data_IF_651965352749
#
_entry.id   IF_651965352749
#
_cell.length_a   1.000
_cell.length_b   1.000
_cell.length_c   1.000
_cell.angle_alpha   90.00
_cell.angle_beta   90.00
_cell.angle_gamma   90.00
#
_symmetry.space_group_name_H-M   'P 1'
#
loop_
_entity.id
_entity.type
_entity.pdbx_description
1 polymer ?
#
# COMPACT_ATOMS: atom_id res chain seq x y z
N UNK A 1 19.32 -42.78 -2.28
CA UNK A 1 18.91 -41.84 -2.38
C UNK A 1 19.04 -40.91 -1.05
N UNK A 2 19.70 -39.99 -1.69
CA UNK A 2 20.12 -38.31 -0.76
C UNK A 2 19.42 -37.40 -1.19
N UNK A 3 18.29 -36.79 -0.44
CA UNK A 3 17.85 -35.66 -0.79
C UNK A 3 18.84 -34.10 -0.69
N UNK A 4 19.09 -33.95 -1.59
CA UNK A 4 20.01 -32.71 -1.56
C UNK A 4 19.04 -31.31 -1.21
N UNK A 5 18.55 -30.62 0.28
CA UNK A 5 18.35 -29.57 0.24
C UNK A 5 18.89 -28.70 -0.42
N UNK A 6 18.26 -27.76 -1.77
CA UNK A 6 18.81 -26.41 -1.76
C UNK A 6 18.74 -25.54 -0.86
N UNK A 7 19.46 -25.21 -0.61
CA UNK A 7 19.15 -23.86 0.61
C UNK A 7 18.97 -22.34 -0.73
N UNK A 8 17.87 -21.82 -0.72
CA UNK A 8 17.76 -21.09 -1.51
C UNK A 8 18.68 -19.66 -0.01
N UNK A 9 19.08 -19.09 -1.32
CA UNK A 9 20.26 -18.01 -1.00
C UNK A 9 19.55 -17.00 -1.38
N UNK A 10 18.56 -16.22 -0.44
CA UNK A 10 18.13 -14.94 -0.67
C UNK A 10 19.30 -13.74 -0.67
N UNK A 11 19.53 -13.14 -1.66
CA UNK A 11 20.40 -11.65 -1.41
C UNK A 11 19.73 -10.81 -1.00
N UNK A 12 19.91 -10.46 0.50
CA UNK A 12 19.54 -9.69 0.54
C UNK A 12 20.41 -7.92 0.67
N UNK A 13 20.41 -7.22 -0.19
CA UNK A 13 21.18 -6.27 -0.63
C UNK A 13 20.50 -5.01 0.46
N UNK A 14 21.64 -4.51 1.81
CA UNK A 14 20.88 -3.30 2.57
C UNK A 14 21.50 -2.32 2.24
N UNK A 15 21.34 -1.20 1.71
CA UNK A 15 21.81 0.05 1.36
C UNK A 15 21.49 1.20 2.49
N UNK A 16 22.42 1.71 3.49
CA UNK A 16 22.10 2.85 4.28
C UNK A 16 22.44 3.90 3.66
N UNK A 17 21.18 3.98 2.78
CA UNK A 17 21.16 5.77 2.73
C UNK A 17 20.29 6.48 3.53
N UNK A 18 21.15 7.55 4.46
CA UNK A 18 20.44 8.67 5.43
C UNK A 18 20.14 9.94 4.90
N UNK A 19 19.20 9.89 4.53
CA UNK A 19 18.66 11.28 4.01
C UNK A 19 18.32 12.32 4.93
N UNK A 20 18.99 13.14 5.57
CA UNK A 20 18.87 14.20 6.30
C UNK A 20 17.84 15.29 5.59
N UNK A 21 16.60 15.49 5.16
CA UNK A 21 15.68 16.82 5.04
C UNK A 21 15.87 17.55 5.51
N UNK A 22 16.35 19.02 4.76
CA UNK A 22 16.81 20.15 4.88
C UNK A 22 15.57 21.20 5.76
N UNK A 23 14.17 20.18 5.43
CA UNK A 23 12.43 20.93 5.30
C UNK A 23 11.98 20.45 6.94
N UNK A 24 11.54 21.74 7.64
CA UNK A 24 11.64 21.86 8.76
C UNK A 24 10.87 20.80 9.49
N UNK A 25 9.63 20.01 8.58
CA UNK A 25 8.67 18.80 9.09
C UNK A 25 9.56 17.44 9.13
N UNK A 26 10.73 17.55 8.37
CA UNK A 26 10.89 16.31 8.47
C UNK A 26 12.19 16.18 8.97
N UNK A 27 12.83 17.34 9.63
CA UNK A 27 13.77 17.59 10.59
C UNK A 27 13.65 16.16 11.67
N UNK A 28 14.98 15.61 11.45
CA UNK A 28 15.13 14.59 12.45
C UNK A 28 14.69 13.42 11.90
N UNK A 29 14.10 13.55 10.89
CA UNK A 29 13.57 12.02 10.11
C UNK A 29 15.12 11.23 9.91
N UNK A 30 15.10 9.69 10.35
CA UNK A 30 15.86 8.92 9.85
C UNK A 30 14.83 7.80 8.98
N UNK A 31 15.56 7.46 7.40
CA UNK A 31 14.69 6.36 6.69
C UNK A 31 15.89 5.84 6.69
N UNK A 32 15.71 4.30 6.80
CA UNK A 32 17.03 3.06 5.98
C UNK A 32 15.89 2.23 5.34
N UNK A 33 16.47 1.97 4.05
CA UNK A 33 16.02 1.13 3.29
C UNK A 33 16.24 -0.42 3.10
N UNK A 34 15.78 -1.68 3.34
CA UNK A 34 16.63 -2.81 2.39
C UNK A 34 15.49 -3.50 1.41
N UNK A 35 15.74 -4.35 0.40
CA UNK A 35 15.73 -4.79 -0.53
C UNK A 35 15.76 -6.47 -0.27
N UNK A 36 14.70 -7.08 -0.73
CA UNK A 36 14.89 -8.80 -1.17
C UNK A 36 13.97 -8.96 -2.70
N UNK A 37 14.97 -9.76 -3.25
CA UNK A 37 14.52 -10.15 -4.69
C UNK A 37 13.54 -11.49 -3.91
N UNK A 38 12.35 -11.27 -4.80
CA UNK A 38 11.16 -12.18 -4.24
C UNK A 38 10.51 -13.01 -6.20
N UNK A 39 11.06 -12.92 -7.12
CA UNK A 39 11.22 -13.11 -8.19
C UNK A 39 10.88 -14.45 -8.44
N UNK A 40 11.61 -15.05 -7.77
CA UNK A 40 11.70 -16.71 -7.85
C UNK A 40 10.74 -17.32 -7.16
N UNK A 41 9.96 -16.64 -5.97
CA UNK A 41 8.76 -17.19 -5.44
C UNK A 41 7.12 -16.60 -5.60
N UNK A 42 7.45 -15.65 -6.36
CA UNK A 42 6.04 -14.67 -6.21
C UNK A 42 5.91 -14.18 -7.88
N UNK A 43 5.05 -15.07 -8.42
CA UNK A 43 4.89 -14.44 -10.16
C UNK A 43 4.28 -13.44 -9.93
N UNK A 44 4.66 -12.36 -10.95
CA UNK A 44 4.67 -10.89 -10.44
C UNK A 44 4.96 -9.64 -9.70
N UNK A 45 5.98 -10.30 -8.61
CA UNK A 45 6.27 -9.03 -7.65
C UNK A 45 7.83 -9.63 -7.94
N UNK A 46 8.82 -8.70 -8.18
CA UNK A 46 10.04 -9.14 -8.04
C UNK A 46 10.85 -8.89 -7.03
N UNK A 47 10.04 -8.00 -6.11
CA UNK A 47 10.98 -7.34 -5.36
C UNK A 47 9.90 -6.39 -3.79
N UNK A 48 10.54 -6.91 -2.54
CA UNK A 48 9.81 -6.28 -1.00
C UNK A 48 10.82 -5.65 -1.16
N UNK A 49 10.29 -4.14 -0.86
CA UNK A 49 11.10 -3.18 0.06
C UNK A 49 11.08 -2.75 1.25
N UNK A 50 11.39 -2.58 2.41
CA UNK A 50 11.12 -2.61 3.41
C UNK A 50 12.01 -0.69 3.69
N UNK A 51 11.22 -0.19 4.20
CA UNK A 51 11.64 1.44 4.80
C UNK A 51 11.39 1.57 6.31
N UNK A 52 12.50 1.67 7.04
CA UNK A 52 12.40 1.51 8.64
C UNK A 52 12.51 3.38 8.88
N UNK A 53 10.78 3.67 8.84
CA UNK A 53 11.02 5.47 9.23
C UNK A 53 11.01 5.21 10.84
N UNK A 54 11.97 6.39 11.30
CA UNK A 54 12.19 6.77 12.88
C UNK A 54 11.92 8.44 12.54
N UNK A 55 11.16 9.17 13.17
CA UNK A 55 10.98 10.70 13.61
C UNK A 55 10.18 10.62 15.46
N UNK A 56 10.90 11.70 15.82
CA UNK A 56 10.32 11.74 17.64
C UNK A 56 9.31 11.82 17.70
N UNK A 57 8.03 12.98 16.57
CA UNK A 57 6.84 12.69 16.63
C UNK A 57 5.91 11.58 16.36
N UNK A 58 6.62 10.58 15.64
CA UNK A 58 5.93 9.20 15.51
C UNK A 58 5.37 9.02 17.55
N UNK A 59 3.93 8.70 17.66
CA UNK A 59 3.68 7.94 19.22
C UNK A 59 4.42 6.41 19.37
N UNK A 60 4.94 6.63 20.59
CA UNK A 60 5.11 5.04 21.09
C UNK A 60 4.18 3.87 21.55
N UNK A 61 3.55 4.00 21.17
CA UNK A 61 2.11 2.79 20.74
C UNK A 61 2.33 2.70 19.07
N UNK A 62 3.09 3.16 18.81
CA UNK A 62 2.94 2.83 17.06
C UNK A 62 4.50 2.29 16.75
N UNK A 63 6.41 2.67 17.49
CA UNK A 63 6.66 1.80 17.65
C UNK A 63 6.74 0.44 16.80
N UNK A 64 7.66 -0.21 15.80
CA UNK A 64 7.23 -1.28 15.23
C UNK A 64 5.78 -1.66 14.62
N UNK A 65 4.77 -0.53 14.26
CA UNK A 65 4.02 -0.65 13.70
C UNK A 65 4.61 -0.76 11.91
N UNK A 66 3.92 -1.62 11.42
CA UNK A 66 3.44 -2.03 9.95
C UNK A 66 2.50 -1.58 9.20
N UNK A 67 2.85 -1.03 8.09
CA UNK A 67 2.53 -0.14 6.62
C UNK A 67 3.19 -1.01 5.44
N UNK A 68 1.53 -1.68 4.99
CA UNK A 68 2.15 -2.23 3.30
C UNK A 68 1.45 -1.55 2.80
N UNK A 69 2.36 -1.15 1.88
CA UNK A 69 1.57 -0.35 0.61
C UNK A 69 1.75 -1.18 -0.71
N UNK A 70 0.52 -1.09 -1.51
CA UNK A 70 0.47 -1.17 -2.92
C UNK A 70 0.35 -0.43 -3.93
N UNK A 71 0.67 0.22 -5.04
CA UNK A 71 -0.25 0.75 -6.06
C UNK A 71 0.12 0.39 -7.45
N UNK A 72 -0.45 0.82 -8.42
CA UNK A 72 -0.05 0.82 -10.24
C UNK A 72 0.13 -1.02 -10.64
N UNK A 73 -1.08 -1.70 -10.01
CA UNK A 73 -1.57 -3.06 -10.00
C UNK A 73 -1.89 -3.51 -11.32
N UNK A 74 -2.58 -2.73 -12.17
CA UNK A 74 -2.97 -2.40 -13.38
C UNK A 74 -3.47 -3.78 -13.52
N UNK A 75 -4.61 -4.64 -12.78
CA UNK A 75 -4.62 -5.84 -13.04
C UNK A 75 -5.48 -6.58 -14.75
N UNK A 76 -5.05 -7.29 -14.91
CA UNK A 76 -4.92 -7.69 -16.42
C UNK A 76 -4.41 -7.36 -17.52
N UNK A 77 -3.58 -6.20 -17.12
CA UNK A 77 -2.46 -5.53 -17.71
C UNK A 77 -1.00 -6.41 -17.53
N UNK A 78 -0.16 -5.71 -16.23
CA UNK A 78 0.49 -5.80 -15.85
C UNK A 78 0.94 -6.56 -14.64
N UNK A 79 -0.61 -7.25 -14.04
CA UNK A 79 -0.39 -7.76 -12.73
C UNK A 79 -1.85 -8.89 -13.71
N UNK A 80 -1.52 -10.37 -13.31
CA UNK A 80 -2.18 -11.31 -14.22
C UNK A 80 -2.80 -12.13 -12.84
N UNK A 81 -3.95 -13.16 -13.03
CA UNK A 81 -4.01 -13.66 -11.92
C UNK A 81 -3.39 -14.09 -11.00
N UNK A 82 -2.70 -15.32 -11.28
CA UNK A 82 -1.13 -16.23 -10.80
C UNK A 82 -0.84 -14.83 -9.71
N UNK A 83 -0.45 -13.90 -10.70
CA UNK A 83 0.66 -12.72 -10.06
C UNK A 83 -0.37 -12.29 -8.91
N UNK A 84 -1.80 -11.79 -8.98
CA UNK A 84 -2.73 -11.29 -8.12
C UNK A 84 -2.70 -11.92 -6.61
N UNK A 85 -2.74 -13.62 -6.87
CA UNK A 85 -2.73 -14.78 -5.94
C UNK A 85 -1.44 -14.50 -5.06
N UNK A 86 -0.27 -14.67 -5.80
CA UNK A 86 1.05 -14.39 -5.17
C UNK A 86 1.45 -12.95 -4.48
N UNK A 87 1.10 -11.77 -4.86
CA UNK A 87 0.58 -10.90 -4.52
C UNK A 87 -0.31 -10.88 -3.38
N UNK A 88 -1.46 -11.62 -2.86
CA UNK A 88 -1.91 -11.51 -1.71
C UNK A 88 -1.34 -12.54 -0.45
N UNK A 89 -0.97 -13.67 -1.02
CA UNK A 89 0.12 -14.53 -0.32
C UNK A 89 1.33 -13.53 0.13
N UNK A 90 1.84 -12.99 -0.53
CA UNK A 90 3.32 -12.06 -0.15
C UNK A 90 2.46 -11.28 1.19
N UNK A 91 1.37 -10.60 0.69
CA UNK A 91 0.89 -9.40 2.15
C UNK A 91 0.72 -9.75 3.13
N UNK A 92 0.08 -11.30 3.06
CA UNK A 92 -0.22 -11.43 4.28
C UNK A 92 0.91 -12.35 5.05
N UNK A 93 2.11 -13.19 4.34
CA UNK A 93 3.15 -13.19 4.92
C UNK A 93 3.82 -11.62 5.35
N UNK A 94 3.35 -10.76 4.80
CA UNK A 94 4.07 -9.17 5.81
C UNK A 94 3.63 -8.74 7.24
N UNK A 95 2.43 -9.15 7.92
CA UNK A 95 1.77 -9.22 8.28
C UNK A 95 1.49 -7.98 9.06
N UNK A 96 1.10 -7.09 7.77
CA UNK A 96 0.90 -5.13 8.23
C UNK A 96 -0.05 -4.88 8.89
N UNK A 97 0.02 -3.98 9.85
CA UNK A 97 -1.46 -3.46 10.45
C UNK A 97 -1.68 -2.88 9.90
N UNK A 98 -1.71 -2.00 8.67
CA UNK A 98 -2.17 -1.11 7.82
C UNK A 98 -2.05 -1.89 6.53
N UNK A 99 -2.63 -2.00 5.69
CA UNK A 99 -2.80 -2.10 4.02
C UNK A 99 -3.04 -0.51 3.52
N UNK A 100 -2.05 -0.10 2.43
CA UNK A 100 -2.17 1.16 2.07
C UNK A 100 -2.13 0.97 0.50
N UNK A 101 -3.10 1.51 -0.37
CA UNK A 101 -3.75 1.21 -1.72
C UNK A 101 -3.34 2.34 -2.48
N UNK A 102 -2.15 2.89 -3.42
CA UNK A 102 -2.21 3.95 -4.09
C UNK A 102 -2.88 4.19 -6.00
N UNK A 103 -3.69 3.61 -6.29
CA UNK A 103 -4.66 3.47 -6.99
C UNK A 103 -4.37 2.72 -8.09
N UNK A 104 -4.89 3.09 -9.76
CA UNK A 104 -4.40 2.90 -10.63
C UNK A 104 -4.49 0.82 -10.76
N UNK A 105 -5.50 0.66 -10.33
CA UNK A 105 -6.13 -0.93 -9.57
C UNK A 105 -6.24 -1.67 -11.28
N UNK A 106 -6.60 -1.54 -12.02
CA UNK A 106 -7.13 -2.84 -12.93
C UNK A 106 -7.48 -1.69 -14.60
N UNK A 107 -7.63 -2.70 -15.69
CA UNK A 107 -7.53 -1.87 -16.84
C UNK A 107 -8.87 -2.25 -17.53
N UNK A 108 -9.98 -2.46 -16.35
CA UNK A 108 -11.46 -2.77 -16.89
C UNK A 108 -12.53 -3.06 -15.88
N UNK A 109 -13.89 -2.42 -15.67
CA UNK A 109 -14.76 -2.38 -14.45
C UNK A 109 -15.11 -4.18 -14.26
N UNK A 110 -15.16 -5.05 -15.35
CA UNK A 110 -15.37 -6.98 -15.13
C UNK A 110 -14.37 -6.86 -14.45
N UNK A 111 -13.16 -6.34 -13.98
CA UNK A 111 -12.22 -7.14 -13.12
C UNK A 111 -12.10 -6.27 -11.76
N UNK A 112 -12.85 -5.25 -11.62
CA UNK A 112 -13.01 -4.53 -10.09
C UNK A 112 -13.46 -5.64 -8.96
N UNK A 113 -14.00 -6.37 -9.42
CA UNK A 113 -14.59 -7.36 -8.13
C UNK A 113 -13.61 -8.46 -8.06
N UNK A 114 -12.89 -9.41 -9.10
CA UNK A 114 -12.28 -10.23 -8.73
C UNK A 114 -11.20 -9.43 -7.98
N UNK A 115 -10.39 -8.50 -8.92
CA UNK A 115 -9.14 -8.29 -7.44
C UNK A 115 -9.87 -7.41 -6.24
N UNK A 116 -10.67 -6.96 -5.95
CA UNK A 116 -11.03 -6.36 -4.95
C UNK A 116 -11.27 -7.92 -3.85
N UNK A 117 -12.13 -8.84 -4.61
CA UNK A 117 -12.47 -9.92 -3.63
C UNK A 117 -11.22 -10.96 -3.05
N UNK A 118 -10.19 -10.97 -4.04
CA UNK A 118 -8.76 -11.33 -3.84
C UNK A 118 -7.95 -10.45 -2.70
N UNK A 119 -7.54 -9.32 -2.60
CA UNK A 119 -7.65 -8.15 -1.71
C UNK A 119 -7.71 -8.44 -0.53
N UNK A 120 -9.12 -8.86 -0.56
CA UNK A 120 -10.40 -8.83 0.86
C UNK A 120 -9.48 -9.70 1.75
N UNK A 121 -8.85 -10.89 1.16
CA UNK A 121 -8.34 -11.77 1.90
C UNK A 121 -6.85 -11.46 2.95
N UNK A 122 -6.40 -9.85 2.45
CA UNK A 122 -5.22 -9.76 3.22
C UNK A 122 -5.70 -8.59 4.64
N UNK A 123 -5.82 -9.35 5.86
CA UNK A 123 -7.12 -8.70 6.95
C UNK A 123 -5.49 -7.97 7.88
N UNK A 124 -6.32 -7.15 7.88
CA UNK A 124 -4.51 -5.74 8.64
C UNK A 124 -5.56 -5.34 9.84
N UNK A 125 -5.26 -5.40 11.60
CA UNK A 125 -6.03 -4.96 12.40
C UNK A 125 -6.53 -3.78 12.38
N UNK A 126 -5.44 -2.48 11.81
CA UNK A 126 -6.30 -1.13 11.36
C UNK A 126 -6.89 -0.83 10.10
N UNK A 127 -7.00 -2.47 9.26
CA UNK A 127 -7.96 -1.60 8.35
C UNK A 127 -7.02 -1.75 6.69
N UNK A 128 -7.84 -1.59 5.93
CA UNK A 128 -7.12 -1.66 4.09
C UNK A 128 -8.01 -0.57 4.17
N UNK A 129 -6.56 0.61 3.46
CA UNK A 129 -7.50 2.22 2.98
C UNK A 129 -6.88 2.34 1.35
N UNK A 130 -7.91 2.78 0.49
CA UNK A 130 -6.86 3.32 -0.95
C UNK A 130 -7.47 4.95 -1.28
N UNK A 131 -6.76 5.21 -2.12
CA UNK A 131 -7.08 6.24 -3.17
C UNK A 131 -7.24 5.33 -4.43
N UNK A 132 -7.69 6.72 -5.12
CA UNK A 132 -8.06 6.66 -6.64
C UNK A 132 -6.96 7.14 -7.33
N UNK A 133 -6.53 6.11 -8.37
CA UNK A 133 -5.49 6.88 -9.68
C UNK A 133 -6.27 7.54 -10.37
N UNK A 134 -6.00 7.86 -11.49
CA UNK A 134 -6.28 8.86 -13.16
C UNK A 134 -6.84 7.53 -13.72
N UNK A 135 -6.61 6.39 -13.57
CA UNK A 135 -7.14 5.46 -14.52
C UNK A 135 -8.74 4.86 -14.05
N UNK A 136 -8.11 5.08 -12.41
CA UNK A 136 -9.84 4.82 -11.32
C UNK A 136 -10.75 5.88 -11.58
N UNK A 137 -10.72 7.48 -12.10
CA UNK A 137 -11.79 7.90 -12.24
C UNK A 137 -11.95 7.99 -13.52
N UNK A 138 -11.35 7.32 -14.78
CA UNK A 138 -11.47 7.96 -16.02
C UNK A 138 -12.75 6.69 -16.44
N UNK A 139 -12.95 5.72 -15.26
CA UNK A 139 -13.60 4.49 -16.11
C UNK A 139 -14.36 4.10 -15.10
N UNK A 140 -14.28 3.60 -14.22
CA UNK A 140 -14.98 2.85 -13.37
C UNK A 140 -14.54 3.20 -11.52
N UNK A 141 -14.86 4.20 -11.20
CA UNK A 141 -14.81 4.82 -10.06
C UNK A 141 -15.67 4.70 -8.91
N UNK A 142 -16.98 4.47 -9.62
CA UNK A 142 -17.91 4.82 -8.60
C UNK A 142 -18.11 2.60 -8.59
N UNK A 143 -17.69 1.74 -9.49
CA UNK A 143 -17.48 0.50 -8.77
C UNK A 143 -16.38 0.22 -8.39
N UNK A 144 -15.25 0.85 -8.26
CA UNK A 144 -14.60 1.09 -7.21
C UNK A 144 -14.90 1.18 -5.61
N UNK A 145 -15.24 2.58 -5.54
CA UNK A 145 -15.69 2.61 -4.52
C UNK A 145 -16.70 1.98 -3.93
N UNK A 146 -17.67 1.46 -4.06
CA UNK A 146 -18.59 0.39 -3.97
C UNK A 146 -18.08 -0.99 -3.49
N UNK A 147 -17.31 -1.79 -4.24
CA UNK A 147 -16.65 -3.02 -4.18
C UNK A 147 -15.84 -2.50 -2.86
N UNK A 148 -14.74 -1.70 -2.89
CA UNK A 148 -13.79 -1.84 -1.95
C UNK A 148 -14.99 -1.40 -0.50
N UNK A 149 -15.85 -0.69 0.04
CA UNK A 149 -17.12 -0.53 0.88
C UNK A 149 -17.35 -2.00 1.17
N UNK A 150 -18.31 -2.52 -0.13
CA UNK A 150 -18.64 -3.97 0.04
C UNK A 150 -17.89 -4.98 1.33
N UNK A 151 -16.10 -4.96 1.07
CA UNK A 151 -15.15 -5.57 1.33
C UNK A 151 -14.59 -4.92 2.95
N UNK A 152 -15.34 -3.73 2.97
CA UNK A 152 -14.96 -3.52 4.17
C UNK A 152 -13.89 -2.09 4.11
N UNK A 153 -12.84 -2.23 3.08
CA UNK A 153 -11.83 -1.12 2.80
C UNK A 153 -12.35 0.05 3.10
N UNK A 154 -11.84 1.33 2.92
CA UNK A 154 -11.99 2.26 3.12
C UNK A 154 -11.62 3.31 1.75
N UNK A 155 -12.26 3.52 0.89
CA UNK A 155 -11.79 4.86 -0.12
C UNK A 155 -11.52 6.28 0.68
N UNK A 156 -10.84 6.60 0.37
CA UNK A 156 -10.08 8.19 0.61
C UNK A 156 -10.15 9.07 -0.32
N UNK A 157 -11.76 9.60 -0.14
CA UNK A 157 -11.26 11.02 -1.39
C UNK A 157 -11.45 12.53 -1.46
N UNK A 158 -10.14 12.62 -0.63
CA UNK A 158 -10.04 13.54 0.19
C UNK A 158 -10.44 13.61 1.80
N UNK A 159 -10.11 12.72 1.98
CA UNK A 159 -10.32 12.44 3.53
C UNK A 159 -9.23 12.00 4.13
N UNK A 160 -9.84 12.76 5.33
CA UNK A 160 -9.00 11.42 6.46
C UNK A 160 -9.70 10.54 7.33
N UNK A 161 -8.92 9.94 8.17
CA UNK A 161 -8.99 8.77 9.05
C UNK A 161 -7.93 9.17 10.13
N UNK A 162 -8.13 8.41 11.38
CA UNK A 162 -7.79 8.66 12.48
C UNK A 162 -7.02 6.68 13.08
N UNK A 163 -5.96 6.36 12.97
CA UNK A 163 -5.60 4.96 13.50
C UNK A 163 -5.62 5.19 15.35
N UNK A 164 -5.83 4.45 16.12
CA UNK A 164 -5.84 4.49 17.50
C UNK A 164 -5.17 3.86 17.89
N UNK A 165 -4.16 3.37 18.59
CA UNK A 165 -3.83 2.11 18.97
C UNK A 165 -3.24 2.72 20.86
N UNK A 166 -3.63 2.09 22.03
CA UNK A 166 -2.91 2.34 22.74
C UNK A 166 -2.97 3.76 24.06
N UNK A 167 -4.12 4.40 23.57
CA UNK A 167 -4.78 5.72 23.80
C UNK A 167 -3.95 6.86 23.16
N UNK A 168 -3.10 6.24 21.93
CA UNK A 168 -2.32 7.36 21.02
C UNK A 168 -3.02 6.69 19.76
N UNK A 169 -2.46 8.53 18.93
CA UNK A 169 -2.91 8.20 17.38
C UNK A 169 -2.12 8.79 16.71
N UNK A 170 -2.32 8.44 14.58
CA UNK A 170 -1.76 8.98 14.00
C UNK A 170 -3.09 9.37 12.96
N UNK A 171 -2.69 10.22 12.20
CA UNK A 171 -3.45 10.52 10.52
C UNK A 171 -3.34 9.74 9.62
N UNK A 172 -4.41 9.22 8.86
CA UNK A 172 -4.05 8.92 7.46
C UNK A 172 -4.88 9.64 6.25
N UNK A 173 -4.20 10.27 5.60
CA UNK A 173 -4.87 11.20 4.74
C UNK A 173 -4.92 10.55 3.17
N UNK A 174 -5.71 10.83 2.73
CA UNK A 174 -5.89 10.69 1.40
C UNK A 174 -6.55 11.57 0.61
N UNK A 175 -5.91 11.89 -0.74
CA UNK A 175 -6.12 13.07 -1.61
C UNK A 175 -6.47 12.79 -3.08
N UNK A 176 -7.80 13.24 -3.51
CA UNK A 176 -8.17 13.04 -4.70
C UNK A 176 -7.03 12.87 -5.85
N UNK A 177 -6.82 12.70 -6.92
CA UNK A 177 -5.79 12.71 -8.20
C UNK A 177 -5.99 14.66 -8.59
N UNK A 178 -4.97 15.08 -8.82
CA UNK A 178 -4.65 16.75 -9.03
C UNK A 178 -5.28 16.90 -10.48
N UNK A 179 -5.44 15.86 -11.58
CA UNK A 179 -6.38 15.77 -12.57
C UNK A 179 -8.12 16.34 -12.47
N UNK A 180 -8.12 15.72 -11.62
CA UNK A 180 -9.45 15.92 -10.89
C UNK A 180 -10.17 16.78 -9.90
N UNK A 181 -9.24 17.20 -9.58
CA UNK A 181 -9.44 18.70 -8.57
C UNK A 181 -9.82 19.55 -9.70
N UNK A 182 -8.77 20.02 -10.51
CA UNK A 182 -8.57 21.23 -11.59
C UNK A 182 -10.05 21.12 -12.15
N UNK A 183 -10.97 19.74 -12.66
CA UNK A 183 -11.80 20.13 -13.15
C UNK A 183 -13.07 20.33 -12.67
N UNK A 184 -13.18 19.78 -11.25
CA UNK A 184 -14.63 19.70 -10.51
C UNK A 184 -13.93 20.97 -9.32
N UNK A 185 -13.05 21.98 -9.45
CA UNK A 185 -13.11 22.94 -8.73
C UNK A 185 -12.97 22.56 -6.91
N UNK A 186 -12.33 21.76 -6.92
CA UNK A 186 -12.52 21.22 -5.40
C UNK A 186 -10.93 21.46 -4.81
N UNK A 187 -10.71 22.20 -3.34
CA UNK A 187 -9.55 22.59 -3.33
C UNK A 187 -8.22 21.64 -2.92
N UNK A 188 -6.97 21.58 -3.75
CA UNK A 188 -6.60 20.86 -3.29
C UNK A 188 -6.14 21.02 -1.89
N UNK A 189 -6.56 21.83 -0.87
CA UNK A 189 -6.49 21.71 0.64
C UNK A 189 -6.83 20.58 1.33
N UNK A 190 -6.52 19.68 2.23
CA UNK A 190 -7.00 18.90 3.44
C UNK A 190 -7.14 19.44 4.26
N UNK A 191 -8.49 19.81 4.98
CA UNK A 191 -8.98 20.19 6.39
C UNK A 191 -8.39 19.36 7.62
N UNK A 192 -7.08 19.15 7.94
CA UNK A 192 -6.64 18.12 8.78
C UNK A 192 -7.22 18.80 10.17
#
# INVERSE_FOLDING_TARGET
NVSKNKKQNTKEKTSTDTHESSDLVLRGTKITSSSVDVSSVYTGVDRVVKYDFTHRDVPEAFEGFRIAFISDLHYKSLLKEKGLNDLVRLLIAQKADVLLMGGDYQEGCEYVEPLFSALARVKTPMGTYGVMGNNDYERCHDDIVNTMKHYGMRPLEHEVDTLRKDGQQIIIAGVRNPFDLGRNGVSPTLAL
#
